data_IF_751434043155
#
_entry.id   IF_751434043155
#
_cell.length_a   1.000
_cell.length_b   1.000
_cell.length_c   1.000
_cell.angle_alpha   90.00
_cell.angle_beta   90.00
_cell.angle_gamma   90.00
#
_symmetry.space_group_name_H-M   'P 1'
#
loop_
_entity.id
_entity.type
_entity.pdbx_description
1 polymer ?
#
# COMPACT_ATOMS: atom_id res chain seq x y z
N UNK A 1 -37.54 55.13 79.63
CA UNK A 1 -38.81 54.84 80.30
C UNK A 1 -38.64 55.65 82.14
N UNK A 2 -37.99 55.56 82.63
CA UNK A 2 -38.08 55.84 84.03
C UNK A 2 -37.60 57.69 83.74
N UNK A 3 -36.92 58.36 82.74
CA UNK A 3 -36.75 59.67 82.67
C UNK A 3 -37.98 60.44 82.07
N UNK A 4 -39.21 60.27 81.79
CA UNK A 4 -40.62 60.48 81.51
C UNK A 4 -41.53 59.22 82.18
N UNK A 5 -42.24 59.99 83.08
CA UNK A 5 -43.31 59.60 84.43
C UNK A 5 -44.58 59.04 83.04
N UNK A 6 -43.97 57.60 82.62
CA UNK A 6 -45.70 57.35 81.19
C UNK A 6 -45.55 55.76 81.52
N UNK A 7 -46.40 55.34 82.29
CA UNK A 7 -46.67 53.90 82.27
C UNK A 7 -47.28 53.31 80.88
N UNK A 8 -46.24 52.36 80.75
CA UNK A 8 -47.15 51.30 79.49
C UNK A 8 -48.12 50.72 79.65
N UNK A 9 -48.70 51.32 80.51
CA UNK A 9 -50.61 50.43 80.75
C UNK A 9 -51.37 51.61 80.28
N UNK A 10 -50.71 53.36 80.28
CA UNK A 10 -51.49 54.31 79.79
C UNK A 10 -51.74 55.29 77.96
N UNK A 11 -50.75 53.28 77.62
CA UNK A 11 -50.95 53.31 75.94
C UNK A 11 -52.09 53.02 75.84
N UNK A 12 -52.86 53.87 74.52
CA UNK A 12 -53.59 53.50 73.62
C UNK A 12 -53.29 51.88 72.88
N UNK A 13 -54.55 50.81 72.57
CA UNK A 13 -54.12 50.11 71.98
C UNK A 13 -53.26 49.61 70.93
N UNK A 14 -53.60 50.62 70.01
CA UNK A 14 -52.44 51.42 68.61
C UNK A 14 -51.25 51.14 69.75
N UNK A 15 -50.43 52.60 70.14
CA UNK A 15 -49.51 52.70 70.98
C UNK A 15 -48.75 51.94 71.42
N UNK A 16 -49.71 50.84 72.11
CA UNK A 16 -48.91 49.85 72.53
C UNK A 16 -48.35 48.66 71.83
N UNK A 17 -49.22 48.49 70.39
CA UNK A 17 -48.70 48.15 69.57
C UNK A 17 -47.40 47.98 68.79
N UNK A 18 -47.21 49.43 68.28
CA UNK A 18 -46.35 50.07 68.22
C UNK A 18 -45.21 50.17 68.59
N UNK A 19 -45.27 50.09 70.32
CA UNK A 19 -43.71 49.85 70.88
C UNK A 19 -43.52 48.23 71.00
N UNK A 20 -44.26 47.33 70.92
CA UNK A 20 -44.14 45.89 71.27
C UNK A 20 -43.40 45.59 69.67
N UNK A 21 -43.83 46.22 68.51
CA UNK A 21 -43.05 46.17 67.10
C UNK A 21 -41.76 46.69 66.92
N UNK A 22 -41.67 48.10 67.75
CA UNK A 22 -40.42 48.49 68.02
C UNK A 22 -39.34 47.63 69.24
N UNK A 23 -39.71 47.18 69.92
CA UNK A 23 -39.06 46.28 71.20
C UNK A 23 -38.54 44.77 69.90
N UNK A 24 -39.67 44.35 69.77
CA UNK A 24 -39.58 43.30 68.62
C UNK A 24 -38.31 43.37 67.79
N UNK A 25 -38.60 44.41 66.63
CA UNK A 25 -37.52 45.50 66.10
C UNK A 25 -36.10 45.10 66.87
N UNK A 26 -35.73 45.71 67.90
CA UNK A 26 -35.07 45.97 68.18
C UNK A 26 -34.37 44.88 68.92
N UNK A 27 -34.99 43.81 69.31
CA UNK A 27 -34.43 42.20 69.72
C UNK A 27 -34.53 41.83 68.34
N UNK A 28 -34.96 41.64 67.49
CA UNK A 28 -34.69 41.10 65.96
C UNK A 28 -33.21 41.21 64.83
N UNK A 29 -33.12 42.72 65.15
CA UNK A 29 -31.98 43.69 64.88
C UNK A 29 -30.53 43.37 65.72
N UNK A 30 -30.78 42.97 66.96
CA UNK A 30 -29.77 42.41 68.27
C UNK A 30 -29.34 43.98 68.48
N UNK A 31 -30.55 45.09 68.38
CA UNK A 31 -29.67 46.06 69.04
C UNK A 31 -29.91 46.68 70.67
N UNK A 32 -28.92 47.19 71.15
CA UNK A 32 -28.96 47.55 72.87
C UNK A 32 -29.77 48.06 73.36
N UNK A 33 -30.58 49.06 72.59
CA UNK A 33 -31.49 49.87 72.94
C UNK A 33 -32.35 50.21 71.78
N UNK A 34 -33.50 51.20 71.60
CA UNK A 34 -34.33 51.14 70.66
C UNK A 34 -34.32 53.01 70.63
N UNK A 35 -32.73 53.14 70.32
CA UNK A 35 -32.60 54.65 69.98
C UNK A 35 -32.00 54.46 68.46
N UNK A 36 -32.09 55.57 68.00
CA UNK A 36 -31.95 55.71 66.33
C UNK A 36 -30.64 55.50 66.11
N UNK A 37 -29.56 55.80 67.35
CA UNK A 37 -27.95 55.68 66.96
C UNK A 37 -27.53 53.89 67.06
N UNK A 38 -28.48 53.43 67.86
CA UNK A 38 -28.10 51.98 67.58
C UNK A 38 -29.11 51.35 66.55
N UNK A 39 -29.90 51.94 65.89
CA UNK A 39 -30.81 51.31 65.11
C UNK A 39 -30.47 51.55 63.72
N UNK A 40 -30.21 52.45 63.49
CA UNK A 40 -29.17 52.99 62.11
C UNK A 40 -28.20 52.30 61.60
N UNK A 41 -27.10 52.19 62.31
CA UNK A 41 -26.24 51.09 61.89
C UNK A 41 -26.55 49.74 61.91
N UNK A 42 -27.53 49.03 62.62
CA UNK A 42 -28.06 47.63 62.42
C UNK A 42 -28.99 47.31 61.23
N UNK A 43 -29.33 48.61 60.63
CA UNK A 43 -30.12 48.58 59.33
C UNK A 43 -29.30 48.57 58.64
N UNK A 44 -28.23 49.67 58.36
CA UNK A 44 -27.09 49.62 57.55
C UNK A 44 -26.79 48.34 56.70
N UNK A 45 -25.96 47.56 58.32
CA UNK A 45 -25.19 46.19 58.17
C UNK A 45 -26.71 45.49 57.51
N UNK A 46 -27.35 45.06 57.80
CA UNK A 46 -28.25 44.25 57.59
C UNK A 46 -28.26 44.63 55.84
N UNK A 47 -28.60 46.10 55.55
CA UNK A 47 -28.83 46.04 54.16
C UNK A 47 -27.54 45.84 53.43
N UNK A 48 -26.60 46.24 53.45
CA UNK A 48 -25.28 45.76 53.20
C UNK A 48 -25.04 44.48 53.00
N UNK A 49 -25.90 43.61 54.03
CA UNK A 49 -25.65 42.16 54.06
C UNK A 49 -26.09 41.43 52.94
N UNK A 50 -27.73 41.88 52.70
CA UNK A 50 -28.54 41.37 52.05
C UNK A 50 -28.33 42.16 50.03
N UNK A 51 -27.67 43.03 50.23
CA UNK A 51 -26.79 43.54 48.97
C UNK A 51 -25.66 42.54 48.51
N UNK A 52 -25.00 42.41 49.53
CA UNK A 52 -23.68 41.20 49.20
C UNK A 52 -24.34 39.64 49.23
N UNK A 53 -25.10 39.46 50.02
CA UNK A 53 -25.94 37.84 49.52
C UNK A 53 -26.81 37.74 48.11
N UNK A 54 -27.53 38.76 47.94
CA UNK A 54 -28.02 38.91 46.40
C UNK A 54 -27.34 39.17 45.47
N UNK A 55 -25.84 39.69 45.37
CA UNK A 55 -24.81 39.74 44.59
C UNK A 55 -24.30 38.10 44.06
N UNK A 56 -23.72 37.70 45.82
CA UNK A 56 -22.83 36.29 45.58
C UNK A 56 -24.66 35.33 44.96
N UNK A 57 -25.50 35.33 45.17
CA UNK A 57 -26.76 34.42 44.21
C UNK A 57 -26.84 35.01 43.15
N UNK A 58 -26.56 35.90 42.71
CA UNK A 58 -26.91 35.99 40.97
C UNK A 58 -25.47 35.50 40.50
N UNK A 59 -24.51 35.39 40.84
CA UNK A 59 -23.20 34.96 40.48
C UNK A 59 -23.04 33.43 40.74
N UNK A 60 -23.93 32.78 41.23
CA UNK A 60 -23.61 31.31 41.80
C UNK A 60 -25.13 31.09 40.33
N UNK A 61 -25.93 31.64 39.93
CA UNK A 61 -27.02 31.39 39.22
C UNK A 61 -26.29 31.72 38.01
N UNK A 62 -25.23 32.64 37.53
CA UNK A 62 -25.13 32.59 35.96
C UNK A 62 -23.38 31.06 36.12
N UNK A 63 -23.05 30.93 37.22
CA UNK A 63 -22.17 29.88 37.11
C UNK A 63 -23.02 28.77 36.54
N UNK A 64 -24.04 28.48 37.50
CA UNK A 64 -24.95 26.94 37.47
C UNK A 64 -25.11 26.97 36.34
N UNK A 65 -26.03 27.83 35.34
CA UNK A 65 -25.77 28.08 33.99
C UNK A 65 -24.70 28.25 32.99
N UNK A 66 -23.57 28.37 33.47
CA UNK A 66 -22.36 27.96 33.14
C UNK A 66 -22.56 26.32 32.66
N UNK A 67 -22.54 25.87 33.67
CA UNK A 67 -21.91 24.34 34.11
C UNK A 67 -23.32 23.61 33.40
N UNK A 68 -24.39 23.95 33.82
CA UNK A 68 -25.28 23.23 32.58
C UNK A 68 -25.00 23.32 31.47
N UNK A 69 -24.81 23.93 30.64
CA UNK A 69 -24.22 24.38 29.33
C UNK A 69 -23.31 22.99 29.28
N UNK A 70 -21.95 23.07 30.05
CA UNK A 70 -20.92 22.56 29.52
C UNK A 70 -21.11 21.35 30.10
N UNK A 71 -22.00 20.61 30.73
CA UNK A 71 -22.40 19.35 30.90
C UNK A 71 -23.43 18.82 29.46
N UNK A 72 -24.15 19.67 29.03
CA UNK A 72 -24.75 19.27 28.42
C UNK A 72 -23.64 19.12 26.86
N UNK A 73 -23.38 20.07 26.67
CA UNK A 73 -22.03 20.06 25.33
C UNK A 73 -21.05 18.06 25.59
N UNK A 74 -20.92 18.18 26.93
CA UNK A 74 -19.97 16.94 27.28
C UNK A 74 -20.81 15.95 27.19
N UNK A 75 -21.89 15.54 27.55
CA UNK A 75 -22.97 14.45 27.19
C UNK A 75 -23.08 14.19 25.59
N UNK A 76 -23.42 15.01 24.96
CA UNK A 76 -23.20 15.32 23.66
C UNK A 76 -22.35 15.08 23.24
N UNK A 77 -21.25 14.84 23.21
CA UNK A 77 -19.89 15.16 23.41
C UNK A 77 -19.77 13.23 23.32
N UNK A 78 -19.72 12.70 24.44
CA UNK A 78 -20.00 11.66 25.10
C UNK A 78 -20.76 10.52 24.15
N UNK A 79 -21.92 11.00 23.38
CA UNK A 79 -22.44 10.10 22.95
C UNK A 79 -22.40 9.78 21.47
N UNK A 80 -21.52 11.25 21.02
CA UNK A 80 -20.85 10.49 19.73
C UNK A 80 -20.22 9.55 19.43
N UNK A 81 -19.03 10.05 21.10
CA UNK A 81 -17.74 9.43 21.03
C UNK A 81 -18.48 7.92 20.81
N UNK A 82 -19.54 7.64 22.37
CA UNK A 82 -19.85 5.98 21.96
C UNK A 82 -20.23 5.56 20.46
N UNK A 83 -21.13 6.43 19.82
CA UNK A 83 -21.54 6.12 18.45
C UNK A 83 -20.43 5.36 17.76
N UNK A 84 -19.42 6.51 17.42
CA UNK A 84 -18.17 6.36 16.61
C UNK A 84 -17.18 5.22 16.85
N UNK A 85 -16.92 4.98 18.43
CA UNK A 85 -16.34 3.55 18.78
C UNK A 85 -16.91 2.42 18.25
N UNK A 86 -18.16 2.40 18.60
CA UNK A 86 -19.35 1.11 18.09
C UNK A 86 -18.79 0.56 16.51
N UNK A 87 -18.99 2.03 15.59
CA UNK A 87 -18.57 1.84 14.00
C UNK A 87 -17.23 1.06 14.12
N UNK A 88 -16.01 2.17 14.72
CA UNK A 88 -15.11 1.77 14.94
C UNK A 88 -14.83 -0.05 14.85
N UNK A 89 -15.48 -0.49 15.64
CA UNK A 89 -15.39 -1.91 16.56
C UNK A 89 -15.89 -2.74 15.40
N UNK A 90 -16.88 -2.35 14.51
CA UNK A 90 -16.99 -2.95 13.75
C UNK A 90 -16.22 -3.14 12.39
N UNK A 91 -16.25 -2.15 12.12
CA UNK A 91 -15.22 -2.16 11.22
C UNK A 91 -14.13 -2.89 11.15
N UNK A 92 -13.58 -2.88 12.22
CA UNK A 92 -12.25 -3.43 12.77
C UNK A 92 -12.51 -4.74 12.82
N UNK A 93 -13.58 -5.33 12.87
CA UNK A 93 -14.10 -6.65 12.75
C UNK A 93 -14.51 -7.12 12.02
N UNK A 94 -14.80 -5.98 10.79
CA UNK A 94 -14.71 -6.70 9.06
C UNK A 94 -14.01 -6.88 8.68
N UNK A 95 -12.51 -5.83 8.93
CA UNK A 95 -11.43 -6.15 7.99
C UNK A 95 -10.64 -7.01 8.47
N UNK A 96 -10.64 -7.45 10.18
CA UNK A 96 -10.04 -8.84 10.55
C UNK A 96 -10.32 -10.31 9.82
N UNK A 97 -12.15 -10.17 9.36
CA UNK A 97 -12.30 -11.52 8.99
C UNK A 97 -11.87 -11.36 7.20
N UNK A 98 -11.94 -9.87 6.47
CA UNK A 98 -11.09 -10.06 5.26
C UNK A 98 -9.52 -10.20 5.21
N UNK A 99 -8.47 -9.85 6.60
CA UNK A 99 -7.29 -10.51 6.69
C UNK A 99 -7.19 -12.15 6.76
N UNK A 100 -8.16 -12.53 7.65
CA UNK A 100 -8.22 -13.88 7.91
C UNK A 100 -8.49 -14.39 6.46
N UNK A 101 -9.08 -14.64 6.05
CA UNK A 101 -9.56 -14.73 4.72
C UNK A 101 -8.51 -14.89 3.47
N UNK A 102 -8.15 -13.58 3.58
CA UNK A 102 -6.90 -13.65 2.98
C UNK A 102 -5.57 -14.46 2.97
N UNK A 103 -5.53 -14.64 4.54
CA UNK A 103 -4.43 -15.19 4.63
C UNK A 103 -4.32 -17.01 4.53
N UNK A 104 -5.63 -17.57 4.50
CA UNK A 104 -6.30 -18.55 4.32
C UNK A 104 -6.04 -18.86 2.89
N UNK A 105 -6.43 -17.87 2.13
CA UNK A 105 -6.37 -17.93 0.21
C UNK A 105 -4.39 -17.87 -0.38
N UNK A 106 -3.86 -17.35 0.79
CA UNK A 106 -2.45 -16.91 0.62
C UNK A 106 -1.91 -18.59 0.68
N UNK A 107 -2.53 -18.99 2.00
CA UNK A 107 -2.05 -20.42 2.26
C UNK A 107 -2.03 -21.56 1.31
N UNK A 108 -3.44 -21.48 1.09
CA UNK A 108 -3.94 -21.95 -0.21
C UNK A 108 -2.84 -21.98 -1.42
N UNK A 109 -2.46 -20.75 -1.99
CA UNK A 109 -2.07 -20.19 -3.32
C UNK A 109 -0.33 -20.90 -2.66
N UNK A 110 0.18 -20.87 -1.96
CA UNK A 110 1.63 -20.99 -1.77
C UNK A 110 1.43 -22.72 -2.02
N UNK A 111 0.62 -23.29 -1.12
CA UNK A 111 0.75 -24.63 -1.55
C UNK A 111 0.39 -25.54 -2.56
N UNK A 112 -0.54 -24.59 -3.95
CA UNK A 112 -0.50 -25.01 -5.21
C UNK A 112 0.61 -24.79 -5.63
N UNK A 113 1.10 -23.83 -5.36
CA UNK A 113 2.41 -23.26 -6.01
C UNK A 113 3.82 -24.35 -6.13
N UNK A 114 3.79 -24.92 -4.49
CA UNK A 114 4.74 -26.32 -4.57
C UNK A 114 4.01 -27.61 -5.56
N UNK A 115 2.99 -27.33 -5.37
CA UNK A 115 2.46 -28.70 -6.53
C UNK A 115 2.84 -28.74 -7.63
N UNK A 116 2.46 -27.34 -8.11
CA UNK A 116 3.47 -27.22 -9.24
C UNK A 116 4.38 -27.36 -9.79
N UNK A 117 5.25 -27.18 -8.50
CA UNK A 117 6.71 -26.54 -8.73
C UNK A 117 7.25 -28.16 -8.76
N UNK A 118 6.43 -29.11 -7.99
CA UNK A 118 7.05 -30.51 -8.06
C UNK A 118 6.24 -31.32 -9.39
N UNK A 119 5.45 -31.07 -9.66
CA UNK A 119 4.80 -31.70 -11.24
C UNK A 119 5.92 -31.09 -12.03
N UNK A 120 6.29 -30.40 -12.37
CA UNK A 120 6.87 -29.86 -13.18
C UNK A 120 8.59 -30.42 -13.16
N UNK A 121 8.76 -30.52 -12.12
CA UNK A 121 10.20 -31.38 -12.12
C UNK A 121 10.03 -32.53 -12.26
N UNK A 122 8.86 -33.28 -11.89
CA UNK A 122 8.68 -34.78 -11.84
C UNK A 122 8.69 -34.92 -13.50
N UNK A 123 7.77 -34.46 -14.52
CA UNK A 123 7.94 -33.82 -16.04
C UNK A 123 8.81 -33.81 -16.70
N UNK A 124 10.16 -32.94 -16.29
CA UNK A 124 11.60 -32.44 -16.78
C UNK A 124 11.97 -33.94 -16.24
N UNK A 125 12.29 -34.65 -15.41
CA UNK A 125 12.85 -35.90 -15.00
C UNK A 125 12.23 -36.63 -16.20
N UNK A 126 11.06 -37.04 -16.16
CA UNK A 126 10.73 -37.91 -17.34
C UNK A 126 11.14 -37.79 -18.70
N UNK A 127 11.00 -36.41 -19.11
CA UNK A 127 11.76 -36.13 -20.55
C UNK A 127 13.31 -36.27 -20.52
N UNK A 128 13.82 -36.12 -19.53
CA UNK A 128 15.09 -36.15 -19.41
C UNK A 128 15.46 -38.21 -19.69
N UNK A 129 14.34 -38.65 -18.72
CA UNK A 129 14.89 -39.96 -19.08
C UNK A 129 14.41 -40.81 -20.42
N UNK A 130 13.92 -39.95 -21.04
CA UNK A 130 13.14 -40.58 -22.00
C UNK A 130 14.39 -40.30 -23.60
N UNK A 131 15.34 -39.65 -22.83
CA UNK A 131 16.37 -38.81 -24.05
C UNK A 131 15.87 -37.37 -24.09
N UNK A 132 14.66 -37.13 -24.01
CA UNK A 132 14.47 -35.24 -24.71
C UNK A 132 15.46 -34.61 -24.28
N UNK A 133 16.81 -34.62 -24.65
CA UNK A 133 17.82 -33.70 -24.41
C UNK A 133 17.26 -32.31 -25.19
N UNK A 134 18.10 -30.77 -24.77
CA UNK A 134 18.03 -29.59 -25.41
C UNK A 134 18.89 -29.68 -27.45
N UNK A 135 18.55 -30.75 -27.39
CA UNK A 135 19.52 -31.25 -28.74
C UNK A 135 18.20 -31.72 -29.43
N UNK A 136 17.39 -32.06 -29.43
CA UNK A 136 16.06 -32.47 -29.82
C UNK A 136 15.15 -31.62 -29.72
N UNK A 137 15.24 -30.12 -29.40
CA UNK A 137 14.44 -28.80 -29.65
C UNK A 137 15.01 -28.34 -30.57
N UNK A 138 13.39 -27.56 -31.02
CA UNK A 138 12.92 -27.37 -32.51
C UNK A 138 14.14 -26.58 -33.30
N UNK A 139 14.63 -25.57 -32.86
CA UNK A 139 15.92 -24.81 -32.85
C UNK A 139 17.32 -25.90 -33.31
N UNK A 140 17.62 -26.84 -32.19
CA UNK A 140 18.92 -27.02 -32.62
C UNK A 140 18.30 -28.42 -34.33
N UNK A 141 17.36 -28.66 -34.15
CA UNK A 141 16.78 -29.40 -34.88
C UNK A 141 16.69 -28.68 -36.62
N UNK A 142 16.49 -27.58 -36.44
CA UNK A 142 16.77 -26.68 -37.58
C UNK A 142 17.99 -26.16 -37.92
N UNK A 143 18.49 -25.89 -36.79
CA UNK A 143 20.29 -25.88 -36.97
C UNK A 143 20.74 -27.09 -37.70
N UNK A 144 20.19 -27.88 -37.34
CA UNK A 144 21.00 -29.25 -37.80
C UNK A 144 20.78 -29.58 -39.59
N UNK A 145 19.83 -29.46 -40.10
CA UNK A 145 18.64 -29.56 -40.96
C UNK A 145 19.63 -28.11 -42.13
N UNK A 146 19.89 -27.10 -41.67
CA UNK A 146 20.37 -25.85 -42.15
C UNK A 146 21.99 -26.45 -42.62
N UNK A 147 22.96 -26.66 -41.71
CA UNK A 147 24.27 -27.32 -41.67
C UNK A 147 24.27 -28.58 -42.89
N UNK A 148 23.23 -29.65 -42.58
CA UNK A 148 23.27 -30.28 -43.82
C UNK A 148 23.29 -29.84 -45.08
N UNK A 149 21.81 -29.52 -45.24
CA UNK A 149 21.82 -28.68 -46.33
C UNK A 149 23.31 -28.04 -46.97
N UNK A 150 23.97 -26.97 -46.02
CA UNK A 150 25.54 -26.39 -46.25
C UNK A 150 26.40 -27.73 -46.96
N UNK A 151 26.80 -28.46 -45.71
CA UNK A 151 27.15 -29.84 -46.33
C UNK A 151 27.19 -30.15 -47.49
N UNK A 152 25.86 -30.78 -47.91
CA UNK A 152 25.38 -31.32 -49.30
C UNK A 152 25.69 -30.08 -50.57
N UNK A 153 25.72 -28.93 -50.13
CA UNK A 153 25.97 -27.97 -50.93
C UNK A 153 27.64 -28.02 -51.77
N UNK A 154 28.16 -28.17 -50.65
CA UNK A 154 29.76 -28.31 -50.74
C UNK A 154 30.09 -29.17 -51.54
N UNK A 155 29.20 -30.89 -51.04
CA UNK A 155 29.77 -32.04 -51.37
C UNK A 155 29.56 -32.32 -52.62
N UNK A 156 28.24 -31.94 -53.31
CA UNK A 156 28.23 -32.04 -54.81
C UNK A 156 29.07 -31.93 -55.73
N UNK A 157 29.69 -30.42 -55.61
CA UNK A 157 30.87 -29.95 -56.58
C UNK A 157 32.25 -30.77 -56.37
N UNK A 158 32.47 -30.76 -55.52
CA UNK A 158 33.74 -31.83 -54.54
C UNK A 158 33.71 -33.56 -55.53
N UNK A 159 32.38 -33.97 -55.21
CA UNK A 159 32.50 -35.14 -55.98
C UNK A 159 32.29 -35.25 -57.42
N UNK A 160 31.66 -34.48 -57.62
CA UNK A 160 31.84 -34.11 -59.28
C UNK A 160 33.22 -33.74 -59.97
N UNK A 161 34.06 -32.80 -59.14
CA UNK A 161 35.85 -32.85 -59.24
C UNK A 161 35.92 -34.28 -58.88
N UNK A 162 35.77 -35.00 -57.95
CA UNK A 162 36.17 -36.08 -57.78
C UNK A 162 36.12 -37.16 -58.86
N UNK A 163 34.92 -37.71 -59.16
CA UNK A 163 34.44 -37.95 -60.51
C UNK A 163 35.48 -38.01 -61.73
N UNK A 164 35.64 -36.80 -61.89
CA UNK A 164 36.61 -35.97 -62.86
C UNK A 164 37.95 -36.45 -62.96
N UNK A 165 38.14 -36.69 -62.09
CA UNK A 165 39.69 -37.27 -61.66
C UNK A 165 39.58 -38.88 -61.45
N UNK A 166 38.62 -39.19 -61.55
CA UNK A 166 38.64 -41.24 -62.05
C UNK A 166 38.35 -41.64 -63.24
N UNK A 167 38.31 -40.75 -63.93
CA UNK A 167 38.20 -40.98 -65.62
C UNK A 167 40.04 -40.50 -66.00
N UNK A 168 40.85 -40.11 -65.34
CA UNK A 168 41.87 -39.55 -65.60
C UNK A 168 42.67 -40.84 -64.81
N UNK A 169 44.00 -40.96 -66.18
CA UNK A 169 44.48 -42.91 -65.67
C UNK A 169 45.03 -42.24 -64.27
N UNK A 170 45.44 -43.44 -63.38
CA UNK A 170 45.62 -43.51 -62.00
C UNK A 170 46.80 -43.23 -61.72
N UNK A 171 47.96 -43.28 -62.46
CA UNK A 171 49.60 -42.97 -62.31
C UNK A 171 49.90 -41.68 -63.23
N UNK A 172 50.37 -40.47 -62.63
CA UNK A 172 50.90 -39.47 -63.60
C UNK A 172 52.15 -39.86 -64.25
N UNK A 173 52.71 -40.32 -64.36
CA UNK A 173 54.28 -40.98 -64.45
C UNK A 173 53.79 -41.24 -66.14
N UNK A 174 52.75 -42.73 -66.17
CA UNK A 174 52.49 -43.21 -66.90
C UNK A 174 51.75 -42.05 -68.07
N UNK A 175 50.83 -41.02 -67.36
CA UNK A 175 50.26 -40.00 -68.39
C UNK A 175 51.20 -38.96 -68.89
N UNK A 176 52.64 -38.54 -68.52
CA UNK A 176 53.23 -37.81 -69.32
C UNK A 176 54.25 -38.40 -69.78
N UNK A 177 54.08 -40.22 -69.98
CA UNK A 177 54.70 -40.84 -71.00
C UNK A 177 54.08 -41.01 -72.30
N UNK A 178 52.57 -40.75 -72.16
CA UNK A 178 51.30 -41.07 -72.57
C UNK A 178 51.39 -39.67 -74.11
N UNK A 179 51.34 -38.83 -73.08
CA UNK A 179 51.53 -37.01 -73.93
C UNK A 179 52.88 -37.09 -74.23
N UNK A 180 53.81 -37.43 -73.84
CA UNK A 180 54.71 -37.46 -74.78
C UNK A 180 54.89 -38.66 -76.22
N UNK A 181 54.08 -39.77 -75.88
CA UNK A 181 54.12 -40.43 -76.93
C UNK A 181 53.19 -39.45 -78.37
N UNK A 182 51.93 -39.09 -78.04
CA UNK A 182 50.94 -38.34 -78.43
C UNK A 182 51.93 -37.14 -78.93
N UNK A 183 52.54 -36.61 -78.46
CA UNK A 183 53.26 -35.51 -79.08
C UNK A 183 54.56 -35.70 -80.27
N UNK A 184 55.31 -37.00 -79.88
CA UNK A 184 56.14 -37.26 -81.28
C UNK A 184 55.32 -38.11 -82.55
N UNK A 185 54.16 -38.50 -82.01
CA UNK A 185 53.14 -39.04 -83.44
C UNK A 185 52.66 -37.76 -84.05
N UNK A 186 52.66 -36.41 -83.37
CA UNK A 186 51.65 -35.58 -83.96
C UNK A 186 52.98 -34.63 -84.67
N UNK A 187 54.44 -34.75 -84.13
CA UNK A 187 55.00 -34.38 -84.71
C UNK A 187 55.60 -35.05 -86.01
N UNK A 188 55.66 -35.75 -86.10
CA UNK A 188 55.57 -36.96 -87.40
C UNK A 188 54.76 -36.66 -87.93
N UNK A 189 53.07 -36.56 -87.91
CA UNK A 189 52.13 -36.09 -88.81
C UNK A 189 52.40 -34.95 -89.11
N UNK A 190 52.47 -34.07 -88.25
CA UNK A 190 52.97 -32.50 -88.72
C UNK A 190 54.13 -32.48 -89.89
N UNK A 191 55.14 -33.22 -89.86
CA UNK A 191 56.36 -33.01 -90.40
C UNK A 191 56.09 -34.32 -92.15
N UNK A 192 54.90 -34.60 -92.04
CA UNK A 192 54.34 -35.70 -93.18
C UNK A 192 53.69 -34.31 -93.89
N UNK A 193 52.83 -33.99 -92.91
CA UNK A 193 51.95 -32.50 -93.76
C UNK A 193 52.98 -31.47 -94.31
N UNK A 194 53.89 -31.28 -93.46
CA UNK A 194 54.10 -30.04 -93.77
C UNK A 194 55.18 -30.91 -95.68
N UNK A 195 55.53 -31.99 -95.34
CA UNK A 195 56.10 -32.60 -96.62
C UNK A 195 55.01 -32.64 -97.52
N UNK A 196 53.90 -32.85 -97.47
CA UNK A 196 52.77 -32.57 -98.57
C UNK A 196 52.33 -31.16 -99.01
N UNK A 197 52.53 -30.40 -98.04
CA UNK A 197 51.82 -28.95 -98.43
C UNK A 197 53.62 -28.12 -98.61
N UNK A 198 54.72 -28.81 -98.87
CA UNK A 198 56.15 -28.62 -99.52
C UNK A 198 55.78 -28.87 -101.29
N UNK A 199 55.45 -30.70 -101.50
CA UNK A 199 55.25 -31.18 -103.13
C UNK A 199 53.73 -30.21 -103.13
N UNK A 200 53.01 -29.22 -102.75
CA UNK A 200 51.49 -28.58 -103.62
C UNK A 200 52.75 -27.34 -103.83
N UNK A 201 53.26 -26.48 -102.83
CA UNK A 201 54.11 -25.48 -103.34
C UNK A 201 55.33 -25.14 -104.66
N UNK A 202 55.47 -26.42 -105.33
CA UNK A 202 56.74 -26.74 -106.36
C UNK A 202 55.70 -27.20 -107.36
#
# INVERSE_FOLDING_TARGET
MESVNFSPANLSGTGSRYLNALVDSAVALETKDTSLASFIPAVNDLTSDLSRTKSKNEEIKLELGKLEKNLTATLVLEKCLQDDLKKAELHLSTERAKVDSRLQNMDFLKAKSEEFRLGIKAAEEQLSARGMDGSLSHQSLVALSEKLAELKRQTVPLKKKLESYLDLMPNPSLAQVKIEEAKRELDIIEAELTRKVDMMEL
#
